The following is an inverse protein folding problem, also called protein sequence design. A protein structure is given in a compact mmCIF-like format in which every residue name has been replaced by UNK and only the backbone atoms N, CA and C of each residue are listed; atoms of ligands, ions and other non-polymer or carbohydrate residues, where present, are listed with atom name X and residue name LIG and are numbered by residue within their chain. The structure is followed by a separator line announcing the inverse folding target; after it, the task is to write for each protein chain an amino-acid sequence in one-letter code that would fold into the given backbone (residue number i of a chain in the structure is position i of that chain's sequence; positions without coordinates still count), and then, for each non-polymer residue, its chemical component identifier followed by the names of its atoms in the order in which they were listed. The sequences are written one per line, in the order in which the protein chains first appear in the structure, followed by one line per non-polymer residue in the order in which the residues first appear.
data_IF_241118766801
#
_entry.id   IF_241118766801
#
_cell.length_a   1.000
_cell.length_b   1.000
_cell.length_c   1.000
_cell.angle_alpha   90.00
_cell.angle_beta   90.00
_cell.angle_gamma   90.00
#
_symmetry.space_group_name_H-M   'P 1'
#
loop_
_entity.id
_entity.type
_entity.pdbx_description
1 polymer ?
#
# COMPACT_ATOMS: atom_id res chain seq x y z
N UNK A 1 4.55 -26.47 5.80
CA UNK A 1 5.56 -25.04 6.35
C UNK A 1 7.01 -26.02 6.80
N UNK A 2 8.15 -25.76 6.06
CA UNK A 2 9.46 -25.90 6.30
C UNK A 2 10.12 -25.38 7.40
N UNK A 3 10.24 -25.81 8.85
CA UNK A 3 10.36 -25.45 9.77
C UNK A 3 12.18 -25.80 10.30
N UNK A 4 12.66 -26.35 9.66
CA UNK A 4 14.18 -27.05 9.76
C UNK A 4 14.95 -27.15 8.75
N UNK A 5 15.81 -27.05 8.59
CA UNK A 5 16.85 -27.45 7.39
C UNK A 5 18.13 -28.27 8.04
N UNK A 6 18.55 -29.37 7.51
CA UNK A 6 19.47 -29.99 8.01
C UNK A 6 20.45 -31.02 6.76
N UNK A 7 21.65 -29.98 7.19
CA UNK A 7 22.87 -30.58 6.23
C UNK A 7 23.89 -32.15 6.57
N UNK A 8 23.33 -32.77 6.14
CA UNK A 8 24.28 -34.34 6.32
C UNK A 8 25.64 -34.24 5.71
N UNK A 9 26.03 -35.36 6.39
CA UNK A 9 27.33 -36.03 6.36
C UNK A 9 28.56 -34.51 6.15
N UNK A 10 28.66 -33.58 7.00
CA UNK A 10 29.46 -32.56 6.98
C UNK A 10 30.56 -33.38 8.15
N UNK A 11 32.11 -33.18 7.64
CA UNK A 11 32.64 -33.58 8.30
C UNK A 11 33.34 -31.94 9.56
N UNK A 12 33.13 -32.05 10.81
CA UNK A 12 33.26 -31.35 11.33
C UNK A 12 33.09 -31.25 13.43
N UNK A 13 33.87 -30.79 13.61
CA UNK A 13 33.79 -30.68 15.50
C UNK A 13 32.41 -29.77 15.79
N UNK A 14 32.07 -30.27 16.87
CA UNK A 14 30.46 -29.19 17.09
C UNK A 14 30.94 -27.65 17.61
N UNK A 15 31.97 -27.25 17.72
CA UNK A 15 32.51 -26.32 18.12
C UNK A 15 32.24 -25.13 16.39
N UNK A 16 32.52 -25.95 15.30
CA UNK A 16 32.45 -25.76 13.96
C UNK A 16 30.69 -25.02 13.39
N UNK A 17 29.52 -24.90 14.49
CA UNK A 17 28.57 -24.34 13.96
C UNK A 17 28.71 -23.04 13.87
N UNK A 18 28.95 -22.15 14.47
CA UNK A 18 29.61 -20.78 13.84
C UNK A 18 29.88 -20.60 12.76
N UNK A 19 30.49 -21.42 11.73
CA UNK A 19 30.65 -21.47 10.44
C UNK A 19 29.61 -21.64 9.52
N UNK A 20 28.47 -22.15 10.18
CA UNK A 20 27.44 -22.56 9.23
C UNK A 20 26.30 -21.34 9.10
N UNK A 21 25.75 -21.25 7.48
CA UNK A 21 24.87 -19.85 7.66
C UNK A 21 23.87 -20.62 6.86
N UNK A 22 22.70 -19.84 6.83
CA UNK A 22 21.98 -19.59 5.02
C UNK A 22 21.74 -18.39 4.89
N UNK A 23 21.15 -18.37 3.49
CA UNK A 23 21.22 -16.71 3.17
C UNK A 23 20.03 -17.34 1.93
N UNK A 24 18.86 -16.02 1.81
CA UNK A 24 18.58 -15.91 0.74
C UNK A 24 19.39 -16.08 -0.99
N UNK A 25 19.42 -16.75 -1.74
CA UNK A 25 20.02 -16.69 -2.81
C UNK A 25 20.48 -15.52 -3.62
N UNK A 26 19.74 -14.42 -3.57
CA UNK A 26 20.62 -13.05 -3.86
C UNK A 26 20.53 -12.03 -3.11
N UNK A 27 20.74 -12.73 -1.79
CA UNK A 27 21.20 -12.04 -0.15
C UNK A 27 22.04 -12.38 0.25
N UNK A 28 23.12 -11.15 1.04
CA UNK A 28 24.28 -11.77 1.55
C UNK A 28 24.23 -12.02 2.96
N UNK A 29 22.86 -11.57 3.95
CA UNK A 29 22.60 -11.31 5.07
C UNK A 29 22.14 -12.57 5.45
N UNK A 30 22.80 -13.30 6.56
CA UNK A 30 22.75 -14.26 7.06
C UNK A 30 21.00 -14.38 7.85
N UNK A 31 20.28 -15.46 7.72
CA UNK A 31 19.14 -15.69 8.13
C UNK A 31 19.17 -16.06 9.73
N UNK A 32 18.31 -15.49 10.56
CA UNK A 32 18.28 -15.93 11.84
C UNK A 32 17.85 -16.56 12.44
N UNK A 33 18.37 -17.54 12.98
CA UNK A 33 17.90 -18.89 13.75
C UNK A 33 18.88 -19.64 14.34
N UNK A 34 19.37 -20.73 15.07
CA UNK A 34 19.79 -21.37 15.69
C UNK A 34 20.16 -22.87 14.84
N UNK A 35 21.59 -22.99 15.42
CA UNK A 35 22.34 -24.20 14.25
C UNK A 35 22.40 -25.37 15.80
N UNK A 36 22.29 -26.51 15.68
CA UNK A 36 22.48 -27.27 16.39
C UNK A 36 23.57 -28.30 15.54
N UNK A 37 24.51 -28.89 16.62
CA UNK A 37 24.82 -30.35 15.62
C UNK A 37 24.29 -31.19 16.12
N UNK A 38 24.31 -32.31 15.34
CA UNK A 38 23.57 -33.58 15.40
C UNK A 38 24.42 -34.67 14.76
N UNK A 39 24.62 -35.72 15.19
CA UNK A 39 25.08 -37.61 14.87
C UNK A 39 25.30 -37.34 13.42
N UNK A 40 24.37 -36.76 12.48
CA UNK A 40 24.83 -36.87 11.27
C UNK A 40 24.71 -35.50 10.15
N UNK A 41 25.10 -34.21 11.29
CA UNK A 41 25.10 -32.98 10.51
C UNK A 41 24.36 -31.98 11.29
N UNK A 42 24.16 -30.83 10.49
CA UNK A 42 23.62 -29.81 11.42
C UNK A 42 22.44 -29.39 11.45
N UNK A 43 21.72 -29.14 11.86
CA UNK A 43 20.10 -29.07 11.77
C UNK A 43 19.68 -27.60 12.03
N UNK A 44 19.53 -26.59 11.25
CA UNK A 44 18.81 -25.04 11.45
C UNK A 44 17.82 -25.31 11.64
N UNK A 45 17.26 -24.27 12.82
CA UNK A 45 16.01 -24.10 13.35
C UNK A 45 15.77 -22.54 12.99
N UNK A 46 15.15 -21.84 11.92
CA UNK A 46 15.15 -20.58 11.35
C UNK A 46 14.19 -19.80 12.53
N UNK A 47 14.48 -18.40 12.66
CA UNK A 47 13.42 -17.41 14.09
C UNK A 47 11.95 -17.87 13.30
N UNK A 48 12.19 -17.42 11.66
CA UNK A 48 10.64 -17.93 11.40
C UNK A 48 10.93 -18.41 9.77
N UNK A 49 9.68 -19.33 9.94
CA UNK A 49 10.02 -20.56 8.88
C UNK A 49 10.32 -20.11 7.33
N UNK A 50 10.87 -20.97 7.14
CA UNK A 50 11.40 -21.06 5.37
C UNK A 50 10.18 -20.08 4.21
N UNK A 51 10.62 -19.67 3.74
CA UNK A 51 9.52 -19.12 2.76
C UNK A 51 8.94 -20.04 1.65
N UNK A 52 7.93 -20.37 1.69
CA UNK A 52 7.60 -21.53 -0.47
C UNK A 52 8.20 -20.63 -1.68
N UNK A 53 8.78 -21.53 -2.77
CA UNK A 53 9.16 -20.55 -3.66
C UNK A 53 10.19 -20.00 -3.82
N UNK A 54 11.21 -19.72 -2.51
CA UNK A 54 12.37 -19.06 -2.92
C UNK A 54 13.23 -20.14 -2.38
N UNK A 55 14.60 -20.16 -2.77
CA UNK A 55 15.75 -20.62 -2.89
C UNK A 55 16.83 -20.01 -1.85
N UNK A 56 17.48 -20.91 -1.07
CA UNK A 56 17.57 -20.85 0.11
C UNK A 56 19.63 -20.95 0.12
N UNK A 57 20.66 -20.80 0.23
CA UNK A 57 22.44 -21.15 -0.03
C UNK A 57 22.63 -21.36 0.97
N UNK A 58 23.17 -22.81 1.65
CA UNK A 58 23.87 -23.02 2.65
C UNK A 58 25.46 -22.85 2.70
N UNK A 59 26.08 -21.90 3.66
CA UNK A 59 27.29 -21.76 3.65
C UNK A 59 28.00 -22.47 4.61
N UNK A 60 29.25 -22.61 4.65
CA UNK A 60 30.57 -23.21 5.57
C UNK A 60 31.82 -22.60 5.22
N UNK A 61 32.23 -21.77 6.05
CA UNK A 61 33.43 -20.94 6.29
C UNK A 61 33.19 -19.95 5.42
N UNK A 62 32.10 -19.02 4.93
CA UNK A 62 31.70 -18.44 4.08
C UNK A 62 31.60 -18.69 2.34
N UNK A 63 32.09 -20.16 2.50
CA UNK A 63 31.30 -20.42 0.82
C UNK A 63 29.94 -21.26 1.01
N UNK A 64 29.26 -20.74 -0.31
CA UNK A 64 28.01 -21.10 -0.59
C UNK A 64 28.58 -22.89 -0.59
N UNK A 65 27.93 -24.55 -0.16
CA UNK A 65 28.70 -25.50 -0.42
C UNK A 65 27.29 -26.49 -1.05
N UNK A 66 26.06 -25.54 -0.57
CA UNK A 66 24.85 -26.08 -1.47
C UNK A 66 23.57 -25.27 -1.18
N UNK A 67 22.77 -25.55 -2.00
CA UNK A 67 21.23 -24.60 -1.66
C UNK A 67 20.14 -25.99 -1.75
N UNK A 68 18.80 -25.34 -1.11
CA UNK A 68 17.42 -26.06 -1.69
C UNK A 68 16.45 -24.71 -2.11
N UNK A 69 15.44 -25.44 -2.31
CA UNK A 69 13.99 -24.34 -2.36
C UNK A 69 13.32 -25.24 -1.30
N UNK A 70 12.26 -24.38 -1.32
CA UNK A 70 11.14 -24.96 -0.87
C UNK A 70 9.89 -24.76 -1.59
N UNK A 71 9.60 -25.66 -1.95
CA UNK A 71 8.32 -26.31 -3.32
C UNK A 71 7.39 -24.69 -3.06
N UNK A 72 7.05 -24.27 -4.11
CA UNK A 72 5.91 -23.03 -4.29
C UNK A 72 4.16 -23.77 -3.97
N UNK A 73 3.81 -23.49 -2.94
CA UNK A 73 2.33 -24.10 -3.38
C UNK A 73 1.39 -24.04 -4.52
N UNK A 74 0.93 -24.93 -4.67
CA UNK A 74 -0.16 -24.79 -5.63
C UNK A 74 -1.34 -24.11 -5.15
N UNK A 75 -1.09 -22.32 -5.68
CA UNK A 75 -2.01 -21.48 -5.59
C UNK A 75 -2.26 -20.64 -7.18
N UNK A 76 -3.70 -20.17 -7.19
CA UNK A 76 -3.12 -19.43 -8.23
C UNK A 76 -2.61 -18.23 -8.32
N UNK A 77 -1.57 -17.78 -9.33
CA UNK A 77 -1.42 -16.74 -9.64
C UNK A 77 -1.89 -15.24 -9.12
N UNK A 78 -1.27 -14.47 -8.15
CA UNK A 78 -1.93 -13.37 -7.48
C UNK A 78 -1.98 -12.49 -8.96
N UNK A 79 -3.41 -11.50 -8.28
CA UNK A 79 -3.65 -10.60 -9.67
C UNK A 79 -3.59 -9.40 -9.17
N UNK A 80 -3.32 -8.31 -10.17
CA UNK A 80 -3.31 -6.65 -9.20
C UNK A 80 -3.72 -5.93 -9.81
N UNK A 81 -4.78 -5.23 -8.94
CA UNK A 81 -5.41 -4.10 -9.82
C UNK A 81 -4.37 -2.39 -9.02
N UNK A 82 -4.61 -1.59 -10.41
CA UNK A 82 -4.42 -0.23 -9.74
C UNK A 82 -5.31 0.75 -9.39
N UNK A 83 -4.70 1.33 -7.92
CA UNK A 83 -5.53 2.75 -7.63
C UNK A 83 -4.80 4.42 -7.58
N UNK A 84 -5.12 4.81 -7.76
CA UNK A 84 -6.41 5.48 -8.54
C UNK A 84 -7.10 5.09 -10.12
N UNK A 85 -8.29 4.72 -10.25
CA UNK A 85 -8.32 4.26 -11.55
C UNK A 85 -8.99 5.08 -12.57
N UNK A 86 -8.81 6.48 -12.06
CA UNK A 86 -8.92 7.53 -12.70
C UNK A 86 -8.04 7.27 -14.58
N UNK A 87 -8.39 7.84 -15.42
CA UNK A 87 -7.49 8.26 -16.54
C UNK A 87 -6.69 9.35 -16.47
N UNK A 88 -6.58 10.01 -15.68
CA UNK A 88 -6.28 11.56 -15.78
C UNK A 88 -6.21 11.71 -14.61
N UNK A 89 -4.80 12.04 -13.72
CA UNK A 89 -3.98 11.96 -12.67
C UNK A 89 -3.15 13.25 -12.02
N UNK A 90 -3.49 13.91 -11.01
CA UNK A 90 -2.53 15.56 -11.06
C UNK A 90 -0.95 15.11 -11.21
N UNK A 91 -0.33 16.27 -11.81
CA UNK A 91 1.25 15.82 -11.74
C UNK A 91 1.60 15.97 -10.45
N UNK A 92 0.79 16.16 -9.71
CA UNK A 92 1.37 16.09 -8.33
C UNK A 92 0.83 15.47 -7.00
N UNK A 93 0.43 13.75 -7.89
CA UNK A 93 -0.13 12.38 -7.70
C UNK A 93 0.72 12.43 -6.43
N UNK A 94 -0.34 11.89 -5.27
CA UNK A 94 0.86 11.61 -3.92
C UNK A 94 1.60 10.01 -3.54
N UNK A 95 -0.38 9.29 -3.67
CA UNK A 95 0.17 7.97 -3.78
C UNK A 95 -0.51 6.90 -5.22
N UNK A 96 0.40 6.08 -5.33
CA UNK A 96 -0.96 4.78 -5.71
C UNK A 96 -0.77 4.03 -4.70
N UNK A 97 -2.50 2.91 -5.14
CA UNK A 97 -2.29 1.45 -4.48
C UNK A 97 -2.05 0.60 -5.38
N UNK A 98 -1.70 -0.79 -5.29
CA UNK A 98 -1.65 -1.83 -5.58
C UNK A 98 -2.43 -2.87 -4.79
N UNK A 99 -3.79 -3.34 -5.47
CA UNK A 99 -4.33 -4.42 -4.56
C UNK A 99 -4.34 -5.57 -5.65
N UNK A 100 -3.67 -6.77 -4.65
CA UNK A 100 -3.69 -8.11 -5.31
C UNK A 100 -4.48 -9.04 -4.52
N UNK A 101 -5.10 -10.10 -5.28
CA UNK A 101 -5.92 -11.05 -5.39
C UNK A 101 -5.84 -11.74 -3.87
N UNK A 102 -4.43 -11.98 -3.44
CA UNK A 102 -4.08 -12.41 -1.90
C UNK A 102 -2.84 -12.09 -1.65
N UNK A 103 -2.60 -12.74 -0.29
CA UNK A 103 -1.23 -12.17 0.62
C UNK A 103 -0.37 -11.77 -0.32
N UNK A 104 0.70 -11.10 -0.36
CA UNK A 104 1.83 -10.90 -1.08
C UNK A 104 3.21 -11.49 -0.07
N UNK A 105 4.12 -11.74 -0.65
CA UNK A 105 5.64 -10.83 0.14
C UNK A 105 6.13 -9.97 0.02
N UNK A 106 6.35 -9.36 1.03
CA UNK A 106 7.17 -8.20 0.98
C UNK A 106 8.56 -8.21 0.64
N UNK A 107 9.25 -6.67 0.62
CA UNK A 107 10.57 -6.29 0.46
C UNK A 107 10.76 -6.87 -1.09
N UNK A 108 9.75 -6.63 -1.63
CA UNK A 108 10.19 -6.82 -3.46
C UNK A 108 9.58 -5.44 -4.56
N UNK A 109 8.63 -4.91 -3.82
CA UNK A 109 8.09 -4.12 -4.65
C UNK A 109 8.67 -2.86 -5.54
N UNK A 110 10.47 -2.75 -4.92
CA UNK A 110 11.33 -1.94 -5.46
C UNK A 110 12.13 -2.89 -7.22
N UNK A 111 11.65 -4.30 -6.67
CA UNK A 111 12.38 -4.83 -8.10
C UNK A 111 11.39 -5.02 -9.15
N UNK A 112 9.69 -4.80 -8.91
CA UNK A 112 8.85 -5.66 -9.34
C UNK A 112 7.62 -3.94 -10.39
N UNK A 113 7.86 -2.90 -9.22
CA UNK A 113 7.31 -1.48 -9.96
C UNK A 113 7.79 -0.79 -10.54
N UNK A 114 7.19 0.08 -11.58
CA UNK A 114 7.96 1.08 -12.40
C UNK A 114 6.98 2.05 -12.82
N UNK A 115 7.50 3.29 -13.38
CA UNK A 115 6.61 4.37 -13.70
C UNK A 115 7.46 4.30 -15.46
N UNK A 116 6.84 4.24 -16.30
CA UNK A 116 7.82 4.33 -17.74
C UNK A 116 6.62 5.50 -18.11
N UNK A 117 7.61 6.32 -19.05
CA UNK A 117 7.29 7.13 -19.94
C UNK A 117 6.66 7.09 -21.31
N UNK A 118 5.86 7.91 -21.99
CA UNK A 118 5.52 7.59 -23.56
C UNK A 118 6.30 6.68 -23.81
N UNK A 119 7.75 7.00 -24.39
CA UNK A 119 8.98 6.50 -24.88
C UNK A 119 8.92 5.07 -24.14
N UNK A 120 8.77 4.22 -23.15
CA UNK A 120 8.45 3.05 -22.68
C UNK A 120 9.96 3.44 -21.61
N UNK A 121 10.73 4.54 -21.34
CA UNK A 121 11.84 4.56 -20.51
C UNK A 121 11.49 4.78 -19.23
N UNK A 122 12.17 3.77 -18.14
CA UNK A 122 11.61 4.16 -16.48
C UNK A 122 12.00 5.09 -15.60
N UNK A 123 11.08 5.97 -15.10
CA UNK A 123 11.42 7.03 -14.61
C UNK A 123 12.07 6.78 -13.14
N UNK A 124 13.20 7.34 -13.05
CA UNK A 124 14.26 7.12 -11.51
C UNK A 124 13.95 7.86 -10.49
N UNK A 125 13.40 7.69 -9.27
CA UNK A 125 13.64 7.98 -8.16
C UNK A 125 12.03 8.83 -8.20
N UNK A 126 11.56 7.77 -8.55
CA UNK A 126 9.97 8.17 -8.35
C UNK A 126 9.21 8.08 -7.26
N UNK A 127 9.43 7.35 -6.67
CA UNK A 127 8.49 6.86 -5.20
C UNK A 127 9.66 6.58 -4.08
N UNK A 128 8.91 7.01 -3.00
CA UNK A 128 9.76 6.82 -2.05
C UNK A 128 10.40 5.37 -1.41
N UNK A 129 11.37 5.19 -0.96
CA UNK A 129 11.85 4.29 -1.17
C UNK A 129 11.71 3.74 1.13
N UNK A 130 10.56 3.28 1.27
CA UNK A 130 10.06 3.19 2.54
C UNK A 130 10.76 1.21 2.93
N UNK A 131 11.26 1.35 4.16
CA UNK A 131 11.45 -0.05 4.41
C UNK A 131 11.34 -0.31 6.23
N UNK A 132 10.16 -0.58 6.63
CA UNK A 132 9.16 -1.54 5.43
C UNK A 132 8.35 -1.06 4.80
N UNK A 133 7.79 -2.05 3.70
CA UNK A 133 6.84 -1.03 2.70
C UNK A 133 5.67 -1.00 3.42
N UNK A 134 4.81 -0.33 2.77
CA UNK A 134 3.42 0.15 3.23
C UNK A 134 2.38 -1.02 2.99
N UNK A 135 2.17 -2.26 3.99
CA UNK A 135 0.98 -2.61 3.36
C UNK A 135 0.06 -2.78 4.72
N UNK A 136 -1.32 -2.92 3.62
CA UNK A 136 -2.29 -3.63 5.23
C UNK A 136 -2.04 -4.96 5.94
N UNK A 137 -2.82 -4.53 6.64
CA UNK A 137 -2.36 -6.29 7.95
C UNK A 137 -2.32 -7.79 6.82
N UNK A 138 -3.35 -7.36 6.21
CA UNK A 138 -3.51 -9.05 5.18
C UNK A 138 -2.57 -8.82 3.67
N UNK A 139 -1.58 -7.90 3.86
CA UNK A 139 -0.67 -7.62 2.70
C UNK A 139 -1.37 -7.58 1.08
N UNK A 140 -2.25 -7.37 0.64
CA UNK A 140 -2.95 -7.79 -0.12
C UNK A 140 -3.65 -6.00 -0.55
N UNK A 141 -2.80 -5.21 -0.20
CA UNK A 141 -2.77 -3.79 -0.16
C UNK A 141 -1.50 -3.21 -0.40
N UNK A 142 -0.98 -2.60 -1.47
CA UNK A 142 0.31 -1.76 -1.05
C UNK A 142 0.23 -0.58 -1.32
N UNK A 143 0.61 0.69 -0.25
CA UNK A 143 0.63 2.06 -0.43
C UNK A 143 1.92 2.52 -1.17
N UNK A 144 1.63 3.02 -2.18
CA UNK A 144 3.46 3.39 -2.74
C UNK A 144 3.19 5.01 -2.86
N UNK A 145 4.30 5.84 -2.25
CA UNK A 145 4.48 6.96 -2.32
C UNK A 145 5.32 7.37 -3.45
N UNK A 146 4.43 8.68 -4.42
CA UNK A 146 5.51 9.18 -5.11
C UNK A 146 6.32 9.98 -3.82
N UNK A 147 7.69 10.40 -4.75
CA UNK A 147 8.70 11.27 -3.42
C UNK A 147 8.01 12.41 -2.57
N UNK A 148 7.36 12.87 -1.72
CA UNK A 148 7.48 13.92 -1.38
C UNK A 148 8.37 15.21 -1.32
N UNK A 149 9.50 14.99 -1.79
CA UNK A 149 10.89 15.69 -1.76
C UNK A 149 11.09 16.21 -2.89
N UNK A 150 9.98 15.88 -4.03
CA UNK A 150 10.07 15.92 -5.59
C UNK A 150 8.44 16.70 -5.58
N UNK A 151 7.82 16.20 -5.09
CA UNK A 151 6.29 16.96 -5.44
C UNK A 151 6.24 18.29 -4.79
N UNK A 152 6.80 18.36 -3.69
CA UNK A 152 7.12 19.81 -3.04
C UNK A 152 7.83 20.61 -3.37
N UNK A 153 7.73 21.86 -4.41
CA UNK A 153 7.97 22.52 -4.66
C UNK A 153 9.48 23.05 -4.16
N UNK A 154 9.55 23.92 -2.69
CA UNK A 154 10.37 24.56 -2.01
C UNK A 154 11.44 23.06 -1.66
N UNK A 155 11.52 22.07 -1.75
CA UNK A 155 12.27 21.55 -1.46
C UNK A 155 13.35 20.99 -1.94
N UNK A 156 14.68 20.60 -1.85
CA UNK A 156 16.05 20.44 -3.00
C UNK A 156 15.71 19.12 -3.74
N UNK A 157 15.23 18.47 -3.67
CA UNK A 157 14.86 16.92 -4.04
C UNK A 157 13.97 17.86 -5.37
N UNK A 158 12.94 18.49 -5.38
CA UNK A 158 12.11 19.06 -6.41
C UNK A 158 12.94 20.48 -7.25
N UNK A 159 13.67 20.72 -6.51
CA UNK A 159 14.77 21.98 -6.98
C UNK A 159 15.49 21.22 -8.20
N UNK A 160 16.48 19.91 -7.95
CA UNK A 160 17.28 19.36 -8.38
C UNK A 160 17.04 18.46 -9.53
N UNK A 161 15.97 17.59 -9.53
CA UNK A 161 15.15 16.31 -10.50
C UNK A 161 14.02 17.03 -10.62
N UNK A 162 13.17 17.53 -10.03
CA UNK A 162 11.62 18.16 -10.41
C UNK A 162 11.00 17.52 -10.17
N UNK A 163 9.99 17.71 -10.26
CA UNK A 163 8.61 16.96 -9.61
C UNK A 163 8.29 15.43 -11.29
N UNK A 164 8.14 14.41 -9.83
CA UNK A 164 7.84 13.00 -10.65
C UNK A 164 7.35 13.01 -11.85
N UNK A 165 5.92 13.24 -11.76
CA UNK A 165 5.47 13.43 -12.90
C UNK A 165 4.90 15.18 -13.59
N UNK A 166 4.94 15.06 -14.97
CA UNK A 166 4.76 16.78 -15.90
C UNK A 166 3.77 16.77 -16.52
N UNK A 167 2.83 17.78 -16.18
CA UNK A 167 1.62 17.83 -16.45
C UNK A 167 1.35 17.89 -18.48
N UNK A 168 0.71 17.01 -19.10
CA UNK A 168 0.68 17.29 -20.62
C UNK A 168 1.21 15.43 -21.28
N UNK A 169 1.53 15.02 -20.09
CA UNK A 169 2.33 13.55 -20.32
C UNK A 169 2.09 12.59 -20.12
N UNK A 170 1.74 11.50 -21.17
CA UNK A 170 1.22 10.01 -20.59
C UNK A 170 2.46 9.09 -19.79
N UNK A 171 1.91 8.29 -18.90
CA UNK A 171 2.89 7.82 -18.18
C UNK A 171 1.49 5.98 -17.93
N UNK A 172 3.02 5.26 -17.60
CA UNK A 172 2.06 3.71 -17.44
C UNK A 172 2.79 3.33 -16.05
N UNK A 173 2.15 2.91 -15.00
CA UNK A 173 2.48 2.23 -13.89
C UNK A 173 2.69 0.80 -14.07
N UNK A 174 3.75 0.31 -13.89
CA UNK A 174 3.85 -1.55 -14.01
C UNK A 174 3.71 -1.87 -12.87
N UNK A 175 3.66 -3.44 -13.02
CA UNK A 175 4.05 -4.36 -12.11
C UNK A 175 4.75 -5.86 -12.85
N UNK A 176 6.10 -6.13 -12.59
CA UNK A 176 6.65 -6.79 -13.44
C UNK A 176 6.17 -8.24 -13.11
N UNK A 177 6.15 -9.31 -13.69
CA UNK A 177 6.01 -10.94 -13.38
C UNK A 177 6.79 -11.41 -12.38
N UNK A 178 6.65 -12.11 -11.80
CA UNK A 178 7.97 -13.04 -11.19
C UNK A 178 7.93 -12.89 -9.56
N UNK A 179 6.53 -10.99 -9.01
CA UNK A 179 5.99 -11.09 -7.65
C UNK A 179 5.59 -12.37 -6.93
N UNK A 180 6.59 -12.72 -5.82
CA UNK A 180 5.44 -13.87 -5.78
C UNK A 180 4.90 -13.65 -4.44
N UNK A 181 3.66 -14.30 -4.14
CA UNK A 181 2.67 -14.06 -3.10
C UNK A 181 3.37 -14.81 -1.31
N UNK A 182 2.52 -14.86 -0.63
CA UNK A 182 3.11 -15.91 0.92
C UNK A 182 3.09 -17.18 0.49
N UNK A 183 2.95 -17.73 -0.55
CA UNK A 183 2.77 -18.93 -0.50
C UNK A 183 4.17 -19.07 -1.66
N UNK A 184 4.59 -18.71 -1.99
CA UNK A 184 5.57 -18.03 -3.22
C UNK A 184 5.04 -18.43 -4.99
N UNK A 185 4.66 -18.45 -5.31
CA UNK A 185 3.58 -18.27 -6.39
C UNK A 185 3.78 -16.85 -6.73
N UNK A 186 4.38 -17.09 -7.87
CA UNK A 186 4.87 -15.57 -9.00
C UNK A 186 3.39 -15.11 -9.32
N UNK A 187 3.57 -13.51 -9.69
CA UNK A 187 2.87 -13.13 -10.35
C UNK A 187 3.35 -13.44 -12.34
N UNK A 188 2.36 -14.33 -13.23
CA UNK A 188 2.92 -14.77 -14.49
C UNK A 188 2.97 -13.60 -15.55
N UNK A 189 2.06 -12.73 -15.28
CA UNK A 189 2.02 -11.56 -16.37
C UNK A 189 2.75 -10.41 -15.73
N UNK A 190 2.40 -9.39 -16.93
CA UNK A 190 2.84 -7.94 -16.19
C UNK A 190 1.18 -7.27 -16.72
N UNK A 191 1.44 -6.24 -15.37
CA UNK A 191 0.11 -6.23 -15.15
C UNK A 191 0.63 -4.12 -15.17
N UNK A 192 -0.71 -3.29 -16.03
CA UNK A 192 -0.47 -2.03 -15.90
C UNK A 192 -1.50 -1.28 -16.35
N UNK A 193 -1.65 0.20 -15.41
CA UNK A 193 -2.51 0.91 -15.86
C UNK A 193 -1.60 2.05 -16.14
N UNK A 194 -2.53 2.58 -17.58
CA UNK A 194 -1.91 4.00 -18.50
C UNK A 194 -2.59 5.34 -18.10
N UNK A 195 -2.40 6.10 -17.70
CA UNK A 195 -3.00 7.68 -17.61
C UNK A 195 -2.45 8.82 -18.00
N UNK A 196 -2.64 9.86 -18.07
CA UNK A 196 -2.43 11.55 -18.12
C UNK A 196 -2.30 11.65 -17.21
N UNK A 197 -0.81 12.60 -17.11
CA UNK A 197 -1.08 13.73 -16.20
C UNK A 197 -1.29 15.08 -16.52
N UNK A 198 -2.41 15.57 -16.03
CA UNK A 198 -3.27 16.55 -15.83
C UNK A 198 -2.52 17.60 -15.07
N UNK A 199 -2.97 18.92 -14.59
CA UNK A 199 -2.37 20.13 -14.12
C UNK A 199 -2.43 19.79 -12.66
N UNK A 200 -1.06 20.40 -11.96
CA UNK A 200 -1.05 19.80 -10.15
C UNK A 200 -2.48 20.01 -9.96
N UNK A 201 -2.96 19.86 -8.77
CA UNK A 201 -4.33 19.64 -7.98
C UNK A 201 -3.61 20.83 -7.01
N UNK A 202 -4.23 21.98 -6.60
CA UNK A 202 -3.69 22.71 -5.21
C UNK A 202 -5.18 23.39 -4.97
N UNK A 203 -5.95 22.54 -4.99
CA UNK A 203 -7.31 23.34 -3.98
C UNK A 203 -7.55 21.98 -2.92
N UNK A 204 -8.46 22.16 -2.55
CA UNK A 204 -8.65 21.21 -0.98
C UNK A 204 -10.02 21.10 -1.30
N UNK A 205 -10.17 19.57 -0.78
CA UNK A 205 -11.57 19.30 -0.96
C UNK A 205 -12.43 19.93 0.25
N UNK A 206 -13.58 20.04 -0.25
CA UNK A 206 -14.59 21.04 0.77
C UNK A 206 -15.85 19.86 0.62
N UNK A 207 -16.04 19.35 2.04
CA UNK A 207 -16.80 18.50 2.33
C UNK A 207 -17.93 19.26 2.25
N UNK A 208 -18.42 20.65 1.96
CA UNK A 208 -19.72 21.19 1.66
C UNK A 208 -20.57 21.20 0.72
N UNK A 209 -19.31 21.35 -0.40
CA UNK A 209 -20.02 20.93 -1.74
C UNK A 209 -20.51 19.40 -1.75
N UNK A 210 -20.12 18.49 -1.12
CA UNK A 210 -20.54 17.22 -2.03
C UNK A 210 -21.79 16.85 -1.42
N UNK A 211 -22.49 16.31 -2.54
CA UNK A 211 -24.06 15.21 -2.30
C UNK A 211 -24.29 14.48 -1.51
N UNK A 212 -25.20 14.99 -0.42
CA UNK A 212 -25.50 13.38 0.45
C UNK A 212 -26.59 13.23 -0.27
N UNK A 213 -26.90 11.71 -0.69
CA UNK A 213 -28.54 11.35 -1.28
C UNK A 213 -28.71 10.25 0.04
N UNK A 214 -29.91 10.16 0.95
CA UNK A 214 -30.30 9.85 1.90
C UNK A 214 -31.55 8.63 1.51
N UNK A 215 -31.07 7.42 2.39
CA UNK A 215 -31.78 6.62 1.84
C UNK A 215 -33.10 6.82 2.57
N UNK A 216 -34.49 5.43 2.24
CA UNK A 216 -35.52 5.60 3.28
C UNK A 216 -35.61 4.96 4.29
N UNK A 217 -36.52 5.46 5.48
CA UNK A 217 -36.17 4.53 6.69
C UNK A 217 -36.70 3.18 6.90
N UNK A 218 -36.50 2.74 7.57
CA UNK A 218 -37.14 1.00 7.73
C UNK A 218 -36.22 -0.09 6.25
N UNK A 219 -35.40 0.32 5.55
CA UNK A 219 -34.89 -0.52 4.39
C UNK A 219 -33.10 -0.56 4.97
N UNK A 220 -32.32 -1.15 3.96
CA UNK A 220 -30.82 -1.22 4.12
C UNK A 220 -30.42 -0.64 2.89
N UNK A 221 -31.09 0.06 2.37
CA UNK A 221 -29.91 0.67 1.29
C UNK A 221 -29.00 1.88 1.61
N UNK A 222 -28.43 1.58 0.51
CA UNK A 222 -26.99 2.42 0.82
C UNK A 222 -27.08 4.07 0.86
N UNK A 223 -26.38 4.58 2.04
CA UNK A 223 -26.41 6.21 2.56
C UNK A 223 -25.52 6.45 0.99
N UNK A 224 -25.56 7.59 0.10
CA UNK A 224 -24.27 7.79 -0.57
C UNK A 224 -23.95 9.20 -0.88
N UNK A 225 -22.83 9.09 -0.40
CA UNK A 225 -21.82 10.72 -1.03
C UNK A 225 -21.34 10.77 -2.19
N UNK A 226 -21.50 11.96 -2.77
CA UNK A 226 -20.94 12.17 -4.30
C UNK A 226 -20.11 13.35 -3.99
N UNK A 227 -18.98 13.00 -4.43
CA UNK A 227 -17.71 14.07 -4.16
C UNK A 227 -17.42 14.66 -5.22
N UNK A 228 -17.45 15.96 -5.54
CA UNK A 228 -16.74 16.88 -6.50
C UNK A 228 -15.45 16.25 -7.63
N UNK A 229 -14.97 15.79 -6.56
CA UNK A 229 -13.63 15.22 -7.01
C UNK A 229 -13.33 14.15 -6.66
N UNK A 230 -11.97 13.01 -7.13
CA UNK A 230 -11.52 11.95 -6.71
C UNK A 230 -10.88 11.81 -5.41
N UNK A 231 -11.39 11.38 -4.28
CA UNK A 231 -10.83 11.26 -2.92
C UNK A 231 -9.72 10.24 -2.91
N UNK A 232 -8.41 10.28 -1.89
CA UNK A 232 -7.63 9.08 -1.46
C UNK A 232 -8.82 7.93 -0.88
N UNK A 233 -8.35 6.63 -1.57
CA UNK A 233 -9.00 5.59 -1.19
C UNK A 233 -9.00 4.79 0.24
N UNK A 234 -8.23 4.97 0.68
CA UNK A 234 -7.57 4.39 1.74
C UNK A 234 -8.18 5.18 2.64
N UNK A 235 -8.50 6.35 2.78
CA UNK A 235 -8.73 7.29 3.88
C UNK A 235 -10.22 7.40 3.27
N UNK A 236 -10.97 7.68 2.42
CA UNK A 236 -12.13 7.45 2.11
C UNK A 236 -12.70 6.51 2.74
N UNK A 237 -12.56 5.14 3.09
CA UNK A 237 -13.00 4.17 3.64
C UNK A 237 -13.00 4.08 5.19
N UNK A 238 -11.53 4.62 5.82
CA UNK A 238 -11.76 4.94 6.97
C UNK A 238 -11.86 6.05 7.76
N UNK A 239 -12.04 7.17 7.12
CA UNK A 239 -11.88 8.80 7.49
C UNK A 239 -13.21 9.59 7.62
N UNK A 240 -14.75 8.68 6.91
CA UNK A 240 -16.07 9.23 7.26
C UNK A 240 -16.62 8.07 7.67
N UNK A 241 -17.66 8.53 8.85
CA UNK A 241 -18.13 7.74 9.74
C UNK A 241 -19.80 8.17 9.73
N UNK A 242 -20.80 7.59 9.98
CA UNK A 242 -22.12 7.76 9.98
C UNK A 242 -22.87 7.71 11.74
N UNK A 243 -23.40 8.54 11.86
CA UNK A 243 -23.88 9.08 13.60
C UNK A 243 -25.46 9.02 13.44
N UNK A 244 -25.97 8.16 14.51
CA UNK A 244 -27.05 8.51 15.08
C UNK A 244 -27.05 8.97 16.14
N UNK A 245 -27.44 10.40 16.43
CA UNK A 245 -27.22 11.19 17.59
C UNK A 245 -25.95 10.80 17.92
N UNK A 246 -25.81 10.52 19.14
CA UNK A 246 -24.12 10.10 19.93
C UNK A 246 -23.33 8.56 19.40
N UNK A 247 -24.31 8.09 18.90
CA UNK A 247 -24.13 6.22 18.08
C UNK A 247 -23.51 6.48 17.01
N UNK A 248 -22.19 5.73 17.00
CA UNK A 248 -21.54 5.51 15.42
C UNK A 248 -22.12 4.53 14.79
N UNK A 249 -22.81 4.53 13.40
CA UNK A 249 -23.72 3.13 13.26
C UNK A 249 -22.62 2.09 13.00
N UNK A 250 -22.31 1.23 12.61
CA UNK A 250 -22.04 0.05 11.99
C UNK A 250 -22.76 -0.23 10.82
N UNK A 251 -21.32 -0.68 9.89
CA UNK A 251 -22.21 -1.34 8.09
C UNK A 251 -20.89 -1.37 7.47
N UNK A 252 -21.11 -1.76 6.35
CA UNK A 252 -19.65 -2.08 4.75
C UNK A 252 -20.03 -0.29 4.32
N UNK A 253 -18.72 -0.28 4.19
CA UNK A 253 -18.09 0.95 3.33
C UNK A 253 -18.25 0.17 1.89
N UNK A 254 -18.18 1.07 0.93
CA UNK A 254 -17.71 0.93 -0.04
C UNK A 254 -17.62 1.94 -1.35
N UNK A 255 -16.20 2.12 -1.93
CA UNK A 255 -16.01 3.00 -3.00
C UNK A 255 -16.31 3.10 -4.33
N UNK A 256 -16.99 3.56 -5.53
CA UNK A 256 -17.14 3.69 -6.81
C UNK A 256 -15.72 3.16 -7.46
N UNK A 257 -15.47 2.73 -8.25
CA UNK A 257 -14.15 2.45 -9.25
C UNK A 257 -13.69 3.79 -9.27
N UNK A 258 -14.03 5.25 -9.25
CA UNK A 258 -13.37 6.36 -9.91
C UNK A 258 -13.01 7.15 -8.35
N UNK A 259 -13.31 6.54 -7.20
CA UNK A 259 -13.38 7.40 -6.05
C UNK A 259 -13.94 8.55 -5.68
N UNK A 260 -15.05 8.70 -6.69
CA UNK A 260 -15.96 9.95 -6.47
C UNK A 260 -17.52 9.35 -5.98
N UNK A 261 -17.69 8.46 -5.25
CA UNK A 261 -19.09 8.00 -4.84
C UNK A 261 -18.84 7.37 -3.96
N UNK A 262 -19.03 7.51 -2.73
CA UNK A 262 -19.01 6.95 -1.26
C UNK A 262 -20.42 6.05 -0.94
N UNK A 263 -20.38 4.86 -0.42
CA UNK A 263 -21.49 4.61 0.23
C UNK A 263 -21.26 3.50 1.20
N UNK A 264 -22.28 3.96 2.19
CA UNK A 264 -22.56 3.28 3.37
C UNK A 264 -23.77 2.21 3.26
N UNK A 265 -23.76 0.73 3.70
CA UNK A 265 -24.93 0.04 3.93
C UNK A 265 -25.06 -0.49 5.56
N UNK A 266 -25.74 0.23 6.03
CA UNK A 266 -25.89 -0.49 7.24
C UNK A 266 -26.25 -1.40 7.75
N UNK A 267 -25.77 -2.50 8.88
CA UNK A 267 -25.88 -3.56 9.27
C UNK A 267 -27.57 -4.06 9.93
N UNK A 268 -28.26 -2.71 10.14
CA UNK A 268 -29.72 -2.75 10.49
C UNK A 268 -29.87 -1.68 9.81
N UNK A 269 -31.94 -1.73 9.31
CA UNK A 269 -32.23 -0.65 8.94
C UNK A 269 -32.27 0.82 9.29
N UNK A 270 -32.36 1.64 8.58
CA UNK A 270 -32.19 3.15 9.15
C UNK A 270 -33.67 3.50 9.81
N UNK A 271 -33.30 4.33 10.73
CA UNK A 271 -34.54 5.14 11.43
C UNK A 271 -34.56 6.36 11.14
N UNK A 272 -35.47 6.28 11.26
CA UNK A 272 -36.34 7.63 10.45
C UNK A 272 -35.67 8.62 11.91
N UNK A 273 -35.20 10.21 11.07
CA UNK A 273 -34.75 11.33 11.73
C UNK A 273 -33.53 11.71 11.73
N UNK A 274 -32.34 12.60 12.17
CA UNK A 274 -31.59 12.98 12.26
C UNK A 274 -30.10 12.56 12.22
N UNK A 275 -29.54 11.98 11.22
CA UNK A 275 -28.16 11.97 11.21
C UNK A 275 -27.02 12.76 11.11
N UNK A 276 -26.09 12.15 11.45
CA UNK A 276 -24.45 13.46 11.03
C UNK A 276 -24.05 12.63 10.25
N UNK A 277 -22.83 12.91 9.49
CA UNK A 277 -21.41 12.42 8.58
C UNK A 277 -20.89 13.12 9.30
N UNK A 278 -19.89 12.19 10.09
CA UNK A 278 -18.43 12.85 10.92
C UNK A 278 -17.03 12.56 10.05
N UNK A 279 -16.34 13.59 9.65
CA UNK A 279 -15.63 13.37 8.51
C UNK A 279 -14.17 14.18 9.33
N UNK A 280 -13.11 13.04 8.88
CA UNK A 280 -11.89 13.50 9.87
C UNK A 280 -11.46 14.51 8.92
N UNK A 281 -10.53 15.68 9.52
CA UNK A 281 -9.44 16.54 8.71
C UNK A 281 -9.00 15.68 7.69
N UNK A 282 -8.33 14.46 8.21
CA UNK A 282 -7.32 14.06 7.40
C UNK A 282 -7.49 13.42 6.28
N UNK A 283 -8.51 13.49 6.03
CA UNK A 283 -9.56 12.77 4.10
C UNK A 283 -8.85 13.61 3.52
N UNK A 284 -7.89 13.11 2.56
CA UNK A 284 -7.03 13.76 1.71
C UNK A 284 -8.18 13.74 -0.25
N UNK A 285 -7.15 14.15 -0.86
CA UNK A 285 -7.41 14.16 -2.25
C UNK A 285 -6.31 13.35 -2.94
N UNK A 286 -6.09 13.31 -4.12
CA UNK A 286 -4.83 12.25 -4.85
C UNK A 286 -3.91 13.18 -4.71
N UNK A 287 -3.97 14.69 -4.60
CA UNK A 287 -2.32 15.34 -4.21
C UNK A 287 -2.29 15.26 -2.98
N UNK A 288 -2.91 14.85 -2.17
CA UNK A 288 -2.66 14.73 -0.55
C UNK A 288 -3.00 16.03 0.11
N UNK A 289 -4.14 17.16 -0.43
CA UNK A 289 -4.28 17.97 -0.13
C UNK A 289 -5.64 17.89 0.76
N UNK A 290 -5.46 18.23 2.09
CA UNK A 290 -6.74 17.70 3.46
C UNK A 290 -7.62 18.38 3.51
N UNK A 291 -8.39 18.78 4.49
CA UNK A 291 -9.97 19.43 4.83
C UNK A 291 -9.75 20.34 5.32
N UNK A 292 -8.50 20.67 5.73
CA UNK A 292 -7.70 21.90 6.38
C UNK A 292 -6.77 22.47 5.12
N UNK A 293 -5.67 21.63 4.51
CA UNK A 293 -4.47 22.80 4.05
C UNK A 293 -4.14 21.45 2.61
N UNK A 294 -3.32 22.84 2.37
CA UNK A 294 -2.79 21.83 0.60
C UNK A 294 -1.37 21.02 1.37
N UNK A 295 -0.95 19.73 0.75
CA UNK A 295 0.18 19.49 0.63
C UNK A 295 1.04 20.00 0.37
N UNK A 296 1.34 20.85 -0.64
CA UNK A 296 2.51 21.58 -1.24
C UNK A 296 2.39 23.28 0.15
N UNK A 297 1.92 23.33 1.06
CA UNK A 297 1.61 24.48 1.82
C UNK A 297 3.29 24.79 2.80
N UNK A 298 3.44 25.27 3.27
CA UNK A 298 4.85 26.48 3.63
C UNK A 298 3.85 26.17 4.95
N UNK A 299 4.99 25.46 5.93
CA UNK A 299 4.99 24.99 7.45
C UNK A 299 5.80 26.15 8.14
N UNK A 300 6.44 26.87 7.48
CA UNK A 300 6.99 27.35 8.08
C UNK A 300 6.38 29.02 8.35
N UNK A 301 5.45 29.65 8.14
CA UNK A 301 4.46 30.68 7.99
C UNK A 301 3.17 30.46 9.04
N UNK A 302 3.17 29.03 9.74
CA UNK A 302 1.97 28.94 10.50
C UNK A 302 2.51 28.27 11.83
N UNK A 303 3.22 29.09 12.57
CA UNK A 303 3.37 28.25 14.01
C UNK A 303 2.65 28.64 14.75
N UNK A 304 0.67 28.31 14.49
CA UNK A 304 -0.60 28.10 15.39
C UNK A 304 -0.75 26.70 14.22
N UNK A 305 0.05 25.95 13.88
CA UNK A 305 0.02 24.67 13.29
C UNK A 305 0.03 23.32 13.58
N UNK A 306 0.73 23.60 14.87
CA UNK A 306 1.69 22.70 16.10
C UNK A 306 0.84 21.79 16.88
N UNK A 307 -0.96 22.22 16.78
CA UNK A 307 -1.77 22.06 17.87
C UNK A 307 -2.57 21.32 16.56
N UNK A 308 -2.00 19.70 16.10
CA UNK A 308 -2.99 19.25 15.28
C UNK A 308 -4.17 18.80 16.63
N UNK A 309 -5.15 19.39 16.24
CA UNK A 309 -6.34 19.05 16.81
C UNK A 309 -6.79 18.47 16.10
N UNK A 310 -7.37 17.02 16.56
CA UNK A 310 -8.46 16.00 15.12
C UNK A 310 -9.75 16.87 14.90
N UNK A 311 -9.48 17.55 13.93
CA UNK A 311 -10.86 18.59 13.37
C UNK A 311 -11.60 17.66 12.82
N UNK A 312 -12.73 17.51 13.02
CA UNK A 312 -13.91 17.03 11.79
C UNK A 312 -14.58 17.74 11.05
N UNK A 313 -15.20 17.55 10.61
CA UNK A 313 -16.51 18.01 9.73
C UNK A 313 -17.53 17.19 9.98
N UNK A 314 -18.48 17.65 10.38
CA UNK A 314 -19.86 17.72 10.59
C UNK A 314 -21.12 17.72 9.15
N UNK A 315 -21.51 17.40 8.47
CA UNK A 315 -22.65 17.59 8.13
C UNK A 315 -23.95 16.77 8.03
N UNK A 316 -25.09 17.33 8.37
CA UNK A 316 -26.49 17.03 9.07
C UNK A 316 -26.91 16.25 7.86
N UNK A 317 -28.10 14.84 7.91
CA UNK A 317 -28.49 14.54 7.14
C UNK A 317 -30.28 14.13 7.51
N UNK A 318 -31.09 13.48 6.80
CA UNK A 318 -32.36 13.11 7.64
C UNK A 318 -33.35 12.32 6.67
N UNK A 319 -33.15 11.10 7.41
CA UNK A 319 -33.94 9.55 6.95
C UNK A 319 -34.87 10.07 7.18
N UNK A 320 -36.13 9.94 6.01
CA UNK A 320 -37.11 9.58 5.95
C UNK A 320 -38.05 8.72 5.67
#
# INVERSE_FOLDING_TARGET
TIHEAILEHYPGHPDSVFHFKITLEDQTTPLIGTAEWMDAGIRFTPLWAFSPGLRYNIHWNNRAVTCFEIPASESDPPEVNFYPRADTLPENLLKIYLFFSGPMSEGQAHNHVRILNDRGDTLNGVFLDLRPELWNEDRTLLTLWLDPGRIKRELILNREMGAPLQAGQHYRVVVLPGWRDRLGTPTRQLFSKSFYAGQADRTKPDANTWQITAPAAGTLDPLAISFDETIDYTLAMNAIHVHAGKQMLKGTVKLDGKAKTWHFVPDRPWHAGNHTLIIENRLEDLAGNNLDRLFDSDLHHNESALVIRERIFQRKFRIR
#
